data_IF_533837603130
#
_entry.id   IF_533837603130
#
_cell.length_a   1.000
_cell.length_b   1.000
_cell.length_c   1.000
_cell.angle_alpha   90.00
_cell.angle_beta   90.00
_cell.angle_gamma   90.00
#
_symmetry.space_group_name_H-M   'P 1'
#
loop_
_entity.id
_entity.type
_entity.pdbx_description
1 polymer ?
#
# COMPACT_ATOMS: atom_id res chain seq x y z
N UNK A 1 -14.16 3.19 10.87
CA UNK A 1 -13.89 2.78 9.44
C UNK A 1 -12.58 3.89 8.93
N UNK A 2 -11.13 3.89 8.94
CA UNK A 2 -10.27 4.30 8.94
C UNK A 2 -9.82 2.58 7.60
N UNK A 3 -9.56 3.14 6.38
CA UNK A 3 -9.45 1.93 5.44
C UNK A 3 -7.55 2.80 4.74
N UNK A 4 -7.05 1.53 4.93
CA UNK A 4 -5.19 1.91 4.50
C UNK A 4 -5.30 1.04 3.49
N UNK A 5 -4.25 1.71 2.40
CA UNK A 5 -3.89 1.38 1.22
C UNK A 5 -2.26 1.10 0.73
N UNK A 6 -1.74 -0.18 1.10
CA UNK A 6 -0.31 -0.37 1.31
C UNK A 6 -0.78 -0.09 -0.52
N UNK A 7 0.54 0.32 -1.31
CA UNK A 7 0.45 0.27 -2.49
C UNK A 7 1.92 -0.21 -2.69
N UNK A 8 2.47 -1.20 -3.14
CA UNK A 8 3.52 -1.72 -4.03
C UNK A 8 3.64 -1.44 -5.19
N UNK A 9 4.52 -0.45 -5.73
CA UNK A 9 4.59 -0.37 -7.45
C UNK A 9 5.85 -1.62 -7.45
N UNK A 10 5.77 -2.42 -7.23
CA UNK A 10 6.58 -3.74 -7.69
C UNK A 10 5.67 -4.63 -8.20
N UNK A 11 4.46 -4.50 -8.23
CA UNK A 11 3.71 -4.66 -8.96
C UNK A 11 3.57 -3.81 -10.33
N UNK A 12 4.35 -4.03 -11.01
CA UNK A 12 4.27 -3.55 -12.78
C UNK A 12 2.98 -3.61 -13.11
N UNK A 13 2.11 -4.06 -12.26
CA UNK A 13 0.46 -4.15 -12.87
C UNK A 13 -0.36 -2.42 -12.51
N UNK A 14 0.34 -1.73 -11.19
CA UNK A 14 -0.28 -0.89 -10.70
C UNK A 14 0.07 0.47 -11.96
N UNK A 15 1.15 0.66 -12.24
CA UNK A 15 2.40 1.88 -12.96
C UNK A 15 1.74 1.74 -14.39
N UNK A 16 1.56 0.24 -14.95
CA UNK A 16 1.87 -0.11 -16.22
C UNK A 16 0.08 -0.19 -16.64
N UNK A 17 -0.88 -0.38 -15.89
CA UNK A 17 -2.15 0.04 -16.06
C UNK A 17 -2.86 1.21 -15.91
N UNK A 18 -1.99 1.91 -15.26
CA UNK A 18 -2.80 3.41 -15.25
C UNK A 18 -3.88 3.64 -13.79
N UNK A 19 -3.68 2.66 -13.06
CA UNK A 19 -4.21 2.59 -11.86
C UNK A 19 -4.19 3.46 -11.33
N UNK A 20 -3.47 4.43 -10.99
CA UNK A 20 -3.51 5.45 -10.19
C UNK A 20 -4.75 6.34 -9.96
N UNK A 21 -5.33 6.63 -10.86
CA UNK A 21 -6.64 7.17 -11.43
C UNK A 21 -7.56 6.92 -10.56
N UNK A 22 -8.06 5.62 -11.09
CA UNK A 22 -9.16 5.02 -10.36
C UNK A 22 -8.85 4.76 -9.17
N UNK A 23 -7.86 5.07 -8.47
CA UNK A 23 -7.63 4.69 -7.08
C UNK A 23 -7.80 5.59 -6.52
N UNK A 24 -6.98 6.93 -7.02
CA UNK A 24 -7.64 7.97 -6.43
C UNK A 24 -8.92 8.63 -6.72
N UNK A 25 -10.07 8.23 -7.39
CA UNK A 25 -11.33 8.77 -7.34
C UNK A 25 -11.71 7.43 -6.23
N UNK A 26 -12.12 6.14 -6.27
CA UNK A 26 -12.08 5.49 -4.81
C UNK A 26 -11.75 6.26 -3.81
N UNK A 27 -10.68 6.57 -3.44
CA UNK A 27 -10.24 7.26 -2.08
C UNK A 27 -10.90 8.62 -1.90
N UNK A 28 -11.25 9.55 -3.14
CA UNK A 28 -11.94 10.40 -3.11
C UNK A 28 -13.48 10.07 -2.56
N UNK A 29 -13.83 9.32 -3.07
CA UNK A 29 -15.61 8.77 -2.90
C UNK A 29 -15.76 8.18 -1.49
N UNK A 30 -14.18 7.34 -1.32
CA UNK A 30 -14.39 7.57 0.55
C UNK A 30 -14.36 8.17 1.39
N UNK A 31 -12.98 9.33 1.10
CA UNK A 31 -13.75 10.84 2.01
C UNK A 31 -14.57 11.32 2.03
N UNK A 32 -14.87 11.43 0.65
CA UNK A 32 -16.52 11.85 0.47
C UNK A 32 -17.45 11.46 1.92
N UNK A 33 -17.49 10.56 1.61
CA UNK A 33 -18.16 9.43 3.24
C UNK A 33 -17.62 9.80 3.96
N UNK A 34 -16.82 10.70 4.53
CA UNK A 34 -16.32 10.99 5.99
C UNK A 34 -15.09 9.63 6.33
N UNK A 35 -15.02 9.05 5.22
CA UNK A 35 -13.68 7.91 5.94
C UNK A 35 -12.68 8.37 5.66
N UNK A 36 -11.64 8.10 6.89
CA UNK A 36 -10.05 7.99 6.45
C UNK A 36 -9.49 7.25 5.78
N UNK A 37 -8.67 7.16 4.82
CA UNK A 37 -8.10 7.08 3.79
C UNK A 37 -6.75 7.09 3.83
N UNK A 38 -5.49 6.47 3.96
CA UNK A 38 -4.23 6.50 3.25
C UNK A 38 -3.26 5.80 3.05
N UNK A 39 -2.39 6.38 2.16
CA UNK A 39 -1.46 5.52 1.08
C UNK A 39 -0.55 5.08 2.46
N UNK A 40 0.40 3.82 2.29
CA UNK A 40 1.28 3.30 2.90
C UNK A 40 2.14 3.25 1.28
N UNK A 41 3.45 3.50 1.64
CA UNK A 41 4.61 2.92 0.16
C UNK A 41 5.44 2.51 1.05
N UNK A 42 5.78 1.26 0.39
CA UNK A 42 7.23 1.05 0.70
C UNK A 42 8.37 1.61 0.17
N UNK A 43 9.60 1.48 1.01
CA UNK A 43 10.84 2.49 0.50
C UNK A 43 11.15 1.60 -1.09
N UNK A 44 11.27 0.07 -1.43
CA UNK A 44 11.42 -0.55 -2.45
C UNK A 44 10.51 -0.29 -2.97
N UNK A 45 9.51 -0.32 -3.10
CA UNK A 45 8.32 -0.30 -3.95
C UNK A 45 8.22 0.99 -5.20
N UNK A 46 8.26 0.34 -6.45
CA UNK A 46 8.61 0.68 -7.46
C UNK A 46 10.21 0.23 -7.94
N UNK A 47 10.33 0.81 -9.41
CA UNK A 47 11.03 0.60 -10.50
C UNK A 47 12.32 1.91 -10.37
N UNK A 48 11.93 2.80 -8.99
CA UNK A 48 12.65 4.03 -8.93
C UNK A 48 12.22 4.71 -7.73
N UNK A 49 13.04 4.86 -7.03
CA UNK A 49 12.78 5.59 -5.50
C UNK A 49 12.16 6.64 -5.48
N UNK A 50 10.88 6.61 -4.95
CA UNK A 50 9.85 8.21 -5.26
C UNK A 50 8.66 7.81 -6.31
N UNK A 51 8.96 7.18 -7.01
CA UNK A 51 8.33 6.94 -8.72
C UNK A 51 6.59 7.03 -7.91
N UNK A 52 6.35 6.17 -7.21
CA UNK A 52 5.01 5.99 -6.76
C UNK A 52 4.57 7.60 -6.15
N UNK A 53 5.22 8.12 -5.39
CA UNK A 53 4.91 9.10 -4.96
C UNK A 53 4.63 10.42 -6.23
N UNK A 54 4.88 10.13 -7.29
CA UNK A 54 4.79 11.28 -8.16
C UNK A 54 3.92 10.83 -9.12
N UNK A 55 3.42 9.27 -9.36
CA UNK A 55 2.43 8.93 -9.96
C UNK A 55 1.50 9.18 -9.26
N UNK A 56 0.97 9.05 -7.95
CA UNK A 56 -0.09 9.83 -6.67
C UNK A 56 -0.25 11.31 -7.18
N UNK A 57 0.63 11.67 -6.87
CA UNK A 57 0.61 13.42 -7.07
C UNK A 57 0.28 13.68 -8.48
N UNK A 58 0.21 12.87 -9.51
CA UNK A 58 -0.11 13.21 -10.88
C UNK A 58 -1.62 12.60 -10.75
N UNK A 59 -2.21 11.79 -10.25
CA UNK A 59 -3.54 11.71 -9.69
C UNK A 59 -4.06 12.21 -9.20
N UNK A 60 -3.97 13.33 -8.63
CA UNK A 60 -4.55 14.40 -7.66
C UNK A 60 -4.06 14.02 -5.66
N UNK A 61 -3.73 13.03 -5.65
CA UNK A 61 -3.59 12.62 -4.22
C UNK A 61 -2.37 13.64 -3.47
N UNK A 62 -3.36 13.87 -2.38
CA UNK A 62 -2.62 14.77 -1.24
C UNK A 62 -1.75 14.18 -0.57
N UNK A 63 -0.25 14.78 -0.75
CA UNK A 63 1.19 14.47 -0.02
C UNK A 63 0.55 14.38 1.51
N UNK A 64 -0.33 14.88 2.46
CA UNK A 64 -0.43 14.40 3.47
C UNK A 64 -1.28 12.91 3.89
N UNK A 65 -1.55 12.59 2.52
CA UNK A 65 -2.38 11.23 2.35
C UNK A 65 -1.15 9.64 2.18
N UNK A 66 -0.25 10.43 2.35
CA UNK A 66 0.86 9.13 1.82
C UNK A 66 1.78 9.04 2.52
N UNK A 67 2.03 8.36 3.15
CA UNK A 67 3.23 7.74 4.48
C UNK A 67 4.05 6.67 3.83
N UNK A 68 5.11 6.97 4.66
CA UNK A 68 6.23 5.73 4.38
C UNK A 68 5.92 4.73 5.36
N UNK A 69 6.79 3.85 5.24
CA UNK A 69 6.62 2.46 6.24
C UNK A 69 6.54 2.67 7.64
N UNK A 70 7.70 3.21 7.49
CA UNK A 70 8.07 3.69 9.10
C UNK A 70 6.90 4.39 9.91
N UNK A 71 6.30 5.60 9.20
CA UNK A 71 5.33 6.02 10.00
C UNK A 71 3.78 5.35 9.77
N UNK A 72 4.06 4.21 9.17
CA UNK A 72 2.59 3.65 9.38
C UNK A 72 2.29 2.38 9.77
N UNK A 73 3.52 1.70 9.66
CA UNK A 73 3.52 0.38 10.54
C UNK A 73 2.68 0.18 12.01
N UNK A 74 2.64 1.41 12.81
CA UNK A 74 2.38 1.22 13.80
C UNK A 74 1.05 1.56 14.01
N UNK A 75 0.25 1.96 12.66
CA UNK A 75 -1.24 2.75 13.05
C UNK A 75 -1.98 1.18 12.08
N UNK A 76 -1.43 0.06 11.71
CA UNK A 76 -2.18 -1.34 11.13
C UNK A 76 -2.75 -1.72 11.89
N UNK A 77 -2.54 -1.87 13.39
CA UNK A 77 -3.14 -2.21 14.42
C UNK A 77 -4.30 -1.57 14.74
N UNK A 78 -4.81 -0.53 14.54
CA UNK A 78 -5.90 0.51 14.34
C UNK A 78 -6.58 0.66 12.96
N UNK A 79 -6.19 -0.19 12.03
CA UNK A 79 -6.75 0.19 10.80
C UNK A 79 -7.93 -1.18 10.59
N UNK A 80 -8.87 -0.48 10.08
CA UNK A 80 -10.30 -1.52 10.05
C UNK A 80 -10.06 -2.65 8.93
N UNK A 81 -9.60 -2.23 7.80
CA UNK A 81 -9.24 -2.53 6.82
C UNK A 81 -8.20 -1.82 5.61
N UNK A 82 -7.30 -3.04 5.45
CA UNK A 82 -6.43 -3.06 4.46
C UNK A 82 -6.17 -3.53 3.27
N UNK A 83 -6.37 -2.64 1.61
CA UNK A 83 -6.62 -3.06 0.79
C UNK A 83 -4.78 -3.00 0.29
N UNK A 84 -4.28 -4.43 -0.46
CA UNK A 84 -3.44 -4.87 -1.04
C UNK A 84 -3.58 -4.80 -2.45
N UNK A 85 -2.96 -3.66 -2.95
CA UNK A 85 -3.17 -3.29 -4.59
C UNK A 85 -1.87 -3.26 -4.82
N UNK A 86 -1.25 -4.72 -5.69
CA UNK A 86 -0.04 -5.16 -7.04
C UNK A 86 0.60 -5.12 -5.81
N UNK A 87 0.85 -5.60 -4.14
CA UNK A 87 1.89 -5.98 -3.51
C UNK A 87 2.09 -7.20 -3.28
N UNK A 88 3.13 -7.87 -3.31
CA UNK A 88 3.46 -9.10 -2.51
C UNK A 88 4.03 -9.53 -2.03
N UNK A 89 5.59 -9.13 -1.96
CA UNK A 89 6.55 -9.27 -1.45
C UNK A 89 6.99 -8.62 -0.20
N UNK A 90 6.36 -7.07 0.03
CA UNK A 90 6.56 -5.94 0.50
C UNK A 90 5.80 -6.07 1.90
N UNK A 91 4.46 -7.16 1.58
CA UNK A 91 3.61 -7.17 2.73
C UNK A 91 3.39 -8.95 2.93
N UNK A 92 4.55 -9.63 2.20
CA UNK A 92 4.36 -11.17 3.04
C UNK A 92 5.17 -11.29 4.12
N UNK A 93 4.66 -11.66 5.42
CA UNK A 93 4.78 -11.95 6.69
C UNK A 93 6.40 -13.06 6.94
N UNK A 94 5.90 -13.91 5.97
CA UNK A 94 7.51 -14.53 6.11
C UNK A 94 8.94 -13.94 5.41
N UNK A 95 8.96 -12.11 5.52
CA UNK A 95 10.13 -11.72 5.66
C UNK A 95 10.48 -11.95 7.53
N UNK A 96 9.15 -11.80 8.40
CA UNK A 96 9.72 -12.11 9.95
C UNK A 96 9.44 -13.26 10.50
N UNK A 97 8.83 -14.15 9.98
CA UNK A 97 8.26 -15.32 10.35
C UNK A 97 9.28 -16.43 9.93
N UNK A 98 9.80 -16.86 9.00
CA UNK A 98 10.68 -17.51 8.17
C UNK A 98 11.82 -16.91 7.97
N UNK A 99 13.34 -17.17 8.79
CA UNK A 99 14.50 -17.12 8.62
C UNK A 99 14.89 -17.57 7.24
N UNK A 100 14.29 -18.91 6.64
CA UNK A 100 14.75 -19.65 5.70
C UNK A 100 13.91 -18.52 4.29
N UNK A 101 13.23 -18.18 4.38
CA UNK A 101 12.95 -17.07 3.41
C UNK A 101 13.91 -16.40 2.46
N UNK A 102 13.88 -16.28 1.18
CA UNK A 102 14.20 -15.68 0.11
C UNK A 102 14.36 -13.94 1.11
N UNK A 103 12.92 -13.74 1.50
CA UNK A 103 12.86 -12.28 1.96
C UNK A 103 12.76 -12.10 3.59
N UNK A 104 13.73 -12.97 3.97
CA UNK A 104 13.79 -12.90 5.56
C UNK A 104 14.90 -12.07 5.80
N UNK A 105 14.57 -11.16 7.00
CA UNK A 105 15.08 -9.61 7.08
C UNK A 105 14.88 -8.57 6.92
N UNK A 106 13.92 -8.50 5.27
CA UNK A 106 13.45 -7.52 4.55
C UNK A 106 12.56 -6.86 5.39
N UNK A 107 12.43 -5.27 5.57
CA UNK A 107 11.72 -4.77 6.10
C UNK A 107 10.20 -4.66 5.18
N UNK A 108 9.26 -5.05 5.38
CA UNK A 108 7.69 -5.14 5.36
C UNK A 108 6.42 -4.14 5.62
N UNK A 109 5.38 -4.11 4.95
CA UNK A 109 4.32 -3.79 5.33
C UNK A 109 3.37 -4.54 6.91
N UNK A 110 3.31 -4.88 7.85
CA UNK A 110 2.56 -5.31 8.77
C UNK A 110 1.31 -5.66 8.15
N UNK A 111 0.31 -5.58 7.27
CA UNK A 111 -0.78 -5.30 7.09
C UNK A 111 -1.32 -6.57 7.61
N UNK A 112 -1.28 -7.75 7.74
CA UNK A 112 -1.51 -8.86 8.79
C UNK A 112 -1.79 -8.47 10.01
N UNK A 113 -0.99 -7.16 10.97
CA UNK A 113 -1.88 -6.46 12.07
C UNK A 113 -3.39 -5.69 11.79
N UNK A 114 -3.71 -5.48 10.73
CA UNK A 114 -5.03 -4.75 10.44
C UNK A 114 -5.79 -5.80 10.92
N UNK A 115 -7.65 -5.23 11.13
CA UNK A 115 -8.65 -6.15 10.89
C UNK A 115 -8.93 -7.03 10.48
N UNK A 116 -8.76 -6.51 8.80
CA UNK A 116 -9.42 -6.95 7.79
C UNK A 116 -8.47 -6.73 6.57
N UNK A 117 -7.85 -7.65 5.75
CA UNK A 117 -6.85 -7.32 4.93
C UNK A 117 -7.64 -8.25 3.57
N UNK A 118 -7.84 -7.24 2.47
CA UNK A 118 -8.34 -7.24 1.23
C UNK A 118 -6.80 -7.31 0.11
N UNK A 119 -6.76 -8.16 -0.26
CA UNK A 119 -5.66 -8.63 -1.11
C UNK A 119 -6.21 -8.59 -2.97
N UNK A 120 -5.89 -7.56 -3.67
CA UNK A 120 -6.25 -7.48 -4.91
C UNK A 120 -4.96 -7.30 -5.97
N UNK A 121 -4.72 -8.73 -6.49
CA UNK A 121 -3.80 -9.12 -7.62
C UNK A 121 -3.98 -9.84 -8.43
N UNK A 122 -4.08 -8.98 -9.93
CA UNK A 122 -4.64 -9.67 -11.31
C UNK A 122 -3.56 -10.68 -11.66
N UNK A 123 -3.94 -11.85 -11.67
CA UNK A 123 -2.67 -12.52 -12.98
C UNK A 123 -3.13 -12.28 -14.28
N UNK A 124 -2.23 -11.80 -15.16
CA UNK A 124 -2.46 -12.23 -15.82
C UNK A 124 -2.23 -13.28 -16.81
#
# INVERSE_FOLDING_TARGET
MSGLMPLDASGYGLCVAKAQYPIAEMVSLLKKKGKKVRFAVHPVAGRMPGQLNVLLAEAGVPYDDVLEMEEINDDFPKTDLVLVIGANDTVNSAAEDDPNSIIAGMPVLRVWAAEQVGVRWRAS
#
